data_IF_898437101196
#
_entry.id   IF_898437101196
#
_cell.length_a   1.000
_cell.length_b   1.000
_cell.length_c   1.000
_cell.angle_alpha   90.00
_cell.angle_beta   90.00
_cell.angle_gamma   90.00
#
_symmetry.space_group_name_H-M   'P 1'
#
loop_
_entity.id
_entity.type
_entity.pdbx_description
1 polymer ?
#
# COMPACT_ATOMS: atom_id res chain seq x y z
N UNK A 1 11.29 5.31 -1.00
CA UNK A 1 10.59 4.40 -0.09
C UNK A 1 10.40 3.01 -0.59
N UNK A 2 10.47 2.04 0.09
CA UNK A 2 10.88 0.73 -0.03
C UNK A 2 9.51 0.01 0.55
N UNK A 3 9.00 -1.27 -0.51
CA UNK A 3 8.29 -1.98 0.29
C UNK A 3 8.94 -3.48 0.92
N UNK A 4 8.50 -3.58 2.07
CA UNK A 4 9.43 -4.98 2.89
C UNK A 4 9.23 -6.69 1.96
N UNK A 5 9.50 -7.24 1.51
CA UNK A 5 9.60 -8.70 0.88
C UNK A 5 9.16 -9.34 2.05
N UNK A 6 9.79 -9.37 3.01
CA UNK A 6 9.69 -10.34 4.35
C UNK A 6 8.26 -10.08 5.11
N UNK A 7 7.26 -9.25 5.15
CA UNK A 7 6.56 -9.16 5.58
C UNK A 7 5.25 -9.34 4.65
N UNK A 8 5.85 -9.33 2.83
CA UNK A 8 4.89 -9.30 1.82
C UNK A 8 4.72 -10.68 1.50
N UNK A 9 5.66 -11.68 1.87
CA UNK A 9 5.42 -13.01 1.75
C UNK A 9 4.83 -13.99 2.84
N UNK A 10 4.67 -13.06 3.93
CA UNK A 10 3.98 -13.25 4.96
C UNK A 10 2.49 -13.30 4.79
N UNK A 11 1.88 -12.43 3.70
CA UNK A 11 0.55 -11.43 3.29
C UNK A 11 0.06 -12.67 2.58
N UNK A 12 1.08 -12.69 1.44
CA UNK A 12 0.63 -13.53 0.22
C UNK A 12 1.96 -14.15 -0.15
N UNK A 13 1.38 -15.79 -0.32
CA UNK A 13 3.20 -16.29 -0.83
C UNK A 13 3.00 -16.63 -2.22
N UNK A 14 2.18 -16.25 -3.17
CA UNK A 14 2.07 -16.06 -4.51
C UNK A 14 3.07 -15.27 -5.43
N UNK A 15 3.44 -15.79 -6.56
CA UNK A 15 4.62 -15.04 -7.42
C UNK A 15 5.77 -14.69 -6.60
N UNK A 16 6.20 -15.55 -5.74
CA UNK A 16 7.61 -14.87 -4.63
C UNK A 16 8.82 -14.94 -5.02
N UNK A 17 8.79 -15.40 -6.36
CA UNK A 17 10.17 -15.24 -7.24
C UNK A 17 9.79 -14.19 -7.98
N UNK A 18 9.02 -13.15 -8.44
CA UNK A 18 8.39 -12.51 -8.99
C UNK A 18 8.97 -11.12 -8.43
N UNK A 19 8.26 -11.64 -7.04
CA UNK A 19 8.39 -10.17 -5.68
C UNK A 19 9.62 -10.35 -5.40
N UNK A 20 10.44 -11.43 -4.88
CA UNK A 20 12.28 -11.24 -5.06
C UNK A 20 12.40 -9.85 -5.90
N UNK A 21 12.36 -10.47 -7.47
CA UNK A 21 13.11 -9.69 -8.58
C UNK A 21 12.56 -8.05 -8.33
N UNK A 22 11.05 -7.88 -8.34
CA UNK A 22 10.76 -6.53 -8.26
C UNK A 22 11.09 -5.81 -6.63
N UNK A 23 11.21 -6.31 -5.61
CA UNK A 23 11.65 -6.03 -4.34
C UNK A 23 12.92 -5.37 -4.52
N UNK A 24 13.92 -6.36 -4.92
CA UNK A 24 14.93 -6.21 -5.93
C UNK A 24 15.81 -4.87 -6.56
N UNK A 25 14.44 -4.30 -7.47
CA UNK A 25 15.16 -3.78 -8.69
C UNK A 25 14.61 -2.59 -7.95
N UNK A 26 13.35 -2.34 -7.39
CA UNK A 26 12.61 -1.27 -6.34
C UNK A 26 13.36 -0.86 -5.32
N UNK A 27 13.77 -1.76 -4.40
CA UNK A 27 14.80 -1.40 -3.65
C UNK A 27 16.02 -0.80 -3.90
N UNK A 28 16.86 -0.74 -4.78
CA UNK A 28 17.70 -0.39 -5.81
C UNK A 28 17.72 1.01 -6.08
N UNK A 29 16.82 0.71 -6.86
CA UNK A 29 16.48 2.18 -7.55
C UNK A 29 16.28 3.29 -6.36
N UNK A 30 15.24 3.09 -5.43
CA UNK A 30 14.70 3.87 -4.19
C UNK A 30 15.91 4.07 -3.31
N UNK A 31 17.36 3.34 -3.34
CA UNK A 31 18.04 3.21 -2.31
C UNK A 31 19.30 4.61 -3.51
N UNK A 32 18.73 4.49 -4.50
CA UNK A 32 19.64 5.22 -5.91
C UNK A 32 19.24 7.00 -5.65
N UNK A 33 18.02 7.36 -5.29
CA UNK A 33 17.00 8.44 -5.54
C UNK A 33 16.89 8.95 -3.90
N UNK A 34 17.34 8.27 -2.84
CA UNK A 34 16.89 8.69 -1.55
C UNK A 34 18.38 9.67 -1.31
N UNK A 35 19.63 9.62 -1.45
CA UNK A 35 20.25 10.66 -1.16
C UNK A 35 19.88 11.59 -1.70
N UNK A 36 19.73 12.20 -3.24
CA UNK A 36 19.24 13.25 -3.82
C UNK A 36 17.79 13.68 -3.56
N UNK A 37 16.95 12.95 -3.51
CA UNK A 37 15.39 13.49 -2.86
C UNK A 37 15.86 14.24 -0.99
N UNK A 38 16.91 13.72 -0.44
CA UNK A 38 17.35 14.24 0.99
C UNK A 38 18.26 15.53 0.87
N UNK A 39 18.51 15.77 -0.32
CA UNK A 39 19.65 16.72 -0.69
C UNK A 39 18.65 18.22 -1.10
N UNK A 40 17.55 17.91 -2.43
CA UNK A 40 16.66 18.92 -2.23
C UNK A 40 15.76 18.94 -1.65
N UNK A 41 15.85 18.22 -0.37
CA UNK A 41 14.31 18.41 0.81
C UNK A 41 13.02 18.47 0.19
N UNK A 42 13.16 16.90 -0.61
CA UNK A 42 11.89 16.67 -1.07
C UNK A 42 11.06 15.34 -0.46
N UNK A 43 9.90 15.17 0.44
CA UNK A 43 8.86 14.26 1.17
C UNK A 43 9.03 13.69 0.59
N UNK A 44 9.51 12.19 0.99
CA UNK A 44 9.12 10.80 0.40
C UNK A 44 8.14 9.29 1.70
N UNK A 45 7.77 9.18 1.64
CA UNK A 45 7.02 8.00 2.54
C UNK A 45 8.42 7.24 3.32
N UNK A 46 8.41 6.80 4.30
CA UNK A 46 8.84 5.94 4.83
C UNK A 46 8.65 4.11 4.26
N UNK A 47 7.73 4.09 4.15
CA UNK A 47 7.28 2.63 3.43
C UNK A 47 6.37 3.14 2.65
N UNK A 48 6.42 2.20 1.41
CA UNK A 48 5.34 1.61 0.41
C UNK A 48 5.06 0.31 0.49
N UNK A 49 4.11 0.25 -0.27
CA UNK A 49 2.77 -1.07 0.20
C UNK A 49 1.55 -0.84 -1.12
N UNK A 50 2.04 -2.39 -1.55
CA UNK A 50 0.93 -2.84 -2.83
C UNK A 50 1.61 -2.71 -4.53
N UNK A 51 3.18 -2.71 -3.89
CA UNK A 51 3.45 -2.65 -5.36
C UNK A 51 4.14 -4.55 -5.65
N UNK A 52 4.40 -5.44 -4.19
CA UNK A 52 4.63 -6.77 -4.38
C UNK A 52 3.03 -7.41 -4.89
N UNK A 53 2.01 -6.64 -4.15
CA UNK A 53 0.39 -7.40 -4.53
C UNK A 53 -0.05 -6.17 -5.07
N UNK A 54 -0.08 -5.69 -6.41
CA UNK A 54 0.09 -5.11 -7.31
C UNK A 54 -1.58 -5.35 -8.12
N UNK A 55 -2.46 -4.71 -8.16
CA UNK A 55 -3.94 -5.43 -8.62
C UNK A 55 -4.42 -6.40 -7.91
N UNK A 56 -3.82 -6.60 -6.49
CA UNK A 56 -4.78 -7.72 -5.76
C UNK A 56 -4.77 -7.26 -4.07
N UNK A 57 -5.41 -6.20 -3.87
CA UNK A 57 -5.28 -5.25 -2.67
C UNK A 57 -6.94 -5.48 -1.96
N UNK A 58 -6.85 -6.92 -1.51
CA UNK A 58 -8.05 -7.14 -1.69
C UNK A 58 -8.69 -6.50 0.24
N UNK A 59 -9.60 -6.65 0.37
CA UNK A 59 -10.44 -6.56 1.94
C UNK A 59 -9.33 -7.05 2.88
N UNK A 60 -9.11 -8.68 2.66
CA UNK A 60 -8.59 -9.58 3.38
C UNK A 60 -6.79 -9.05 4.24
N UNK A 61 -6.69 -8.89 2.30
CA UNK A 61 -5.00 -8.65 2.27
C UNK A 61 -4.49 -7.25 3.39
N UNK A 62 -5.41 -6.34 2.79
CA UNK A 62 -5.80 -4.60 3.41
C UNK A 62 -5.32 -5.06 4.79
N UNK A 63 -6.32 -5.75 5.69
CA UNK A 63 -7.00 -5.92 6.75
C UNK A 63 -5.26 -6.43 7.50
N UNK A 64 -4.51 -7.01 6.39
CA UNK A 64 -3.43 -8.07 7.43
C UNK A 64 -2.48 -6.72 7.06
N UNK A 65 -2.10 -6.04 5.81
CA UNK A 65 -1.27 -5.41 5.81
C UNK A 65 -1.19 -3.82 7.03
N UNK A 66 -2.27 -3.73 6.87
CA UNK A 66 -2.48 -2.43 8.33
C UNK A 66 -1.79 -3.18 9.55
N UNK A 67 -1.80 -4.52 10.27
CA UNK A 67 -0.97 -4.70 10.70
C UNK A 67 0.41 -4.75 11.02
N UNK A 68 1.19 -4.33 10.00
CA UNK A 68 2.32 -4.90 9.63
C UNK A 68 3.39 -3.36 9.82
N UNK A 69 2.06 -1.99 9.41
CA UNK A 69 2.84 -1.15 8.93
C UNK A 69 3.93 -0.58 10.32
N UNK A 70 5.07 0.17 9.74
CA UNK A 70 5.90 0.61 10.69
C UNK A 70 5.59 2.12 11.30
N UNK A 71 6.54 2.92 11.94
CA UNK A 71 6.20 4.14 12.45
C UNK A 71 6.82 5.26 11.17
N UNK A 72 5.88 6.08 11.18
CA UNK A 72 6.18 7.19 9.63
C UNK A 72 5.06 6.98 8.88
N UNK A 73 5.02 7.70 7.67
CA UNK A 73 4.42 7.54 6.55
C UNK A 73 4.96 6.58 5.80
N UNK A 74 3.38 5.95 5.82
CA UNK A 74 2.90 4.65 4.47
C UNK A 74 2.31 5.14 3.69
N UNK A 75 2.81 5.17 2.15
CA UNK A 75 1.88 5.15 1.39
C UNK A 75 1.32 3.67 0.68
N UNK A 76 0.23 3.27 0.58
CA UNK A 76 -0.87 2.24 0.39
C UNK A 76 -0.72 2.25 -1.29
N UNK A 77 -0.84 1.55 -2.39
CA UNK A 77 -0.95 2.18 -3.91
C UNK A 77 -2.17 1.06 -4.05
N UNK A 78 -2.80 1.63 -4.89
CA UNK A 78 -4.05 0.30 -5.65
C UNK A 78 -4.45 0.82 -6.42
N UNK A 79 -5.48 0.21 -6.92
CA UNK A 79 -5.79 0.63 -8.56
C UNK A 79 -7.54 -0.12 -8.63
N UNK A 80 -8.17 1.00 -7.68
CA UNK A 80 -9.61 0.21 -7.41
C UNK A 80 -10.23 1.08 -8.76
N UNK A 81 -11.46 0.42 -9.46
CA UNK A 81 -12.28 0.55 -10.40
C UNK A 81 -13.80 -0.11 -10.06
N UNK A 82 -14.95 0.67 -10.38
CA UNK A 82 -15.90 0.11 -10.70
C UNK A 82 -16.67 -1.29 -11.74
N UNK A 83 -15.62 -1.49 -12.58
CA UNK A 83 -15.67 -2.62 -13.15
C UNK A 83 -14.30 -3.17 -13.66
N UNK A 84 -13.68 -4.45 -13.43
CA UNK A 84 -12.55 -5.06 -13.96
C UNK A 84 -12.32 -4.73 -15.35
N UNK A 85 -10.77 -4.34 -15.84
CA UNK A 85 -10.65 -3.57 -17.01
C UNK A 85 -9.98 -5.74 -17.44
N UNK A 86 -10.16 -5.59 -18.67
CA UNK A 86 -10.03 -6.90 -19.60
C UNK A 86 -8.61 -6.66 -19.86
N UNK A 87 -7.89 -5.69 -19.75
CA UNK A 87 -6.56 -5.64 -20.10
C UNK A 87 -5.49 -5.79 -19.61
N UNK A 88 -6.07 -6.05 -17.98
CA UNK A 88 -5.37 -6.50 -16.85
C UNK A 88 -5.65 -7.28 -16.53
N UNK A 89 -6.41 -8.51 -16.74
CA UNK A 89 -6.97 -9.26 -16.24
C UNK A 89 -6.03 -10.15 -15.04
N UNK A 90 -5.41 -10.03 -14.40
CA UNK A 90 -4.96 -10.52 -12.92
C UNK A 90 -5.02 -9.69 -12.23
N UNK A 91 -5.71 -8.45 -11.90
CA UNK A 91 -5.95 -7.05 -11.14
C UNK A 91 -7.47 -7.60 -11.13
N UNK A 92 -7.86 -6.99 -9.65
CA UNK A 92 -9.22 -7.06 -8.86
C UNK A 92 -9.45 -5.80 -8.40
N UNK A 93 -9.58 -5.01 -9.56
CA UNK A 93 -9.53 -3.57 -9.21
C UNK A 93 -11.20 -3.15 -8.75
N UNK A 94 -12.54 -4.24 -8.76
CA UNK A 94 -13.81 -4.51 -8.02
C UNK A 94 -13.35 -4.63 -6.77
N UNK A 95 -12.41 -5.25 -6.33
CA UNK A 95 -12.29 -6.12 -4.94
C UNK A 95 -11.64 -5.23 -4.32
N UNK A 96 -10.25 -4.46 -4.81
CA UNK A 96 -9.60 -3.30 -4.21
C UNK A 96 -10.74 -2.15 -4.15
N UNK A 97 -11.65 -1.58 -4.54
CA UNK A 97 -12.47 -0.74 -4.59
C UNK A 97 -13.59 -1.44 -2.81
N UNK A 98 -13.74 -2.49 -3.48
CA UNK A 98 -14.27 -2.53 -2.09
C UNK A 98 -13.53 -3.02 -0.65
N UNK A 99 -12.51 -3.07 -0.57
CA UNK A 99 -12.01 -3.12 0.17
C UNK A 99 -11.81 -1.62 0.70
N UNK A 100 -11.37 -0.47 -0.02
CA UNK A 100 -11.35 0.93 0.33
C UNK A 100 -12.50 1.48 0.98
N UNK A 101 -14.07 0.80 0.31
CA UNK A 101 -15.34 0.69 0.75
C UNK A 101 -15.79 0.18 2.23
N UNK A 102 -14.76 -0.91 2.41
CA UNK A 102 -15.12 -1.69 3.64
C UNK A 102 -15.21 -0.98 5.02
N UNK A 103 -16.03 -1.29 5.28
CA UNK A 103 -16.36 -0.90 7.43
C UNK A 103 -15.26 -1.63 8.09
N UNK A 104 -14.92 -2.56 7.96
CA UNK A 104 -13.75 -3.87 8.66
C UNK A 104 -12.37 -2.74 8.57
N UNK A 105 -11.91 -2.41 6.99
CA UNK A 105 -11.25 -1.72 7.18
C UNK A 105 -10.50 -0.60 7.76
N UNK A 106 -12.13 0.19 7.89
CA UNK A 106 -12.20 1.67 8.24
C UNK A 106 -11.76 1.31 9.85
N UNK A 107 -12.81 0.19 10.32
CA UNK A 107 -12.71 -0.03 11.79
C UNK A 107 -10.96 -0.34 12.18
N UNK A 108 -10.54 -1.59 11.52
CA UNK A 108 -9.43 -1.79 11.50
C UNK A 108 -8.35 -0.32 12.12
N UNK A 109 -8.43 0.58 11.14
CA UNK A 109 -7.13 1.78 10.71
C UNK A 109 -7.47 2.39 12.08
N UNK A 110 -9.10 2.84 12.49
CA UNK A 110 -8.90 3.74 13.61
C UNK A 110 -8.79 2.98 14.59
N UNK A 111 -9.07 1.35 14.82
CA UNK A 111 -8.67 0.25 15.89
C UNK A 111 -6.69 0.53 16.27
N UNK A 112 -6.34 0.86 14.79
CA UNK A 112 -4.46 0.94 15.08
C UNK A 112 -3.82 2.46 15.34
N UNK A 113 -5.46 3.25 15.39
CA UNK A 113 -4.33 5.27 15.79
C UNK A 113 -4.34 5.53 14.36
N UNK A 114 -4.34 4.93 13.21
CA UNK A 114 -3.88 5.41 11.90
C UNK A 114 -4.13 6.96 11.43
N UNK A 115 -3.67 7.62 11.24
CA UNK A 115 -3.76 8.62 11.04
C UNK A 115 -3.61 8.81 8.95
N UNK A 116 -4.90 9.02 8.74
CA UNK A 116 -4.79 9.16 6.99
C UNK A 116 -4.65 10.18 6.77
N UNK A 117 -3.71 10.61 5.44
CA UNK A 117 -3.22 12.07 5.25
C UNK A 117 -3.31 12.10 3.78
N UNK A 118 -2.61 13.18 3.11
CA UNK A 118 -2.65 13.11 1.70
C UNK A 118 -1.08 13.85 1.51
N UNK A 119 -1.11 13.78 0.00
CA UNK A 119 0.71 14.60 -0.52
C UNK A 119 0.77 15.96 0.06
N UNK A 120 -0.83 16.86 0.05
CA UNK A 120 -0.68 18.10 0.95
C UNK A 120 -0.46 17.88 2.16
N UNK A 121 -0.64 16.99 3.17
CA UNK A 121 -0.25 17.00 4.71
C UNK A 121 -1.91 17.82 5.05
N UNK A 122 -2.56 17.22 4.32
CA UNK A 122 -3.95 17.24 5.30
C UNK A 122 -4.11 16.05 5.93
N UNK A 123 -4.78 16.08 7.50
CA UNK A 123 -5.13 15.09 7.76
C UNK A 123 -6.57 14.88 7.59
N UNK A 124 -6.59 13.90 7.53
CA UNK A 124 -8.51 13.20 7.21
C UNK A 124 -8.65 12.68 8.32
N UNK A 125 -10.03 12.95 9.23
CA UNK A 125 -10.65 12.02 9.99
C UNK A 125 -11.74 11.39 9.24
N UNK A 126 -11.49 10.25 9.56
CA UNK A 126 -12.71 9.22 9.32
C UNK A 126 -14.03 9.40 9.77
N UNK A 127 -14.47 10.13 9.25
CA UNK A 127 -15.97 10.76 9.46
C UNK A 127 -17.25 9.59 9.66
N UNK A 128 -17.54 9.53 10.85
CA UNK A 128 -18.89 8.35 10.70
C UNK A 128 -19.70 8.36 9.97
N UNK A 129 -19.59 7.49 8.58
CA UNK A 129 -20.79 7.41 7.86
C UNK A 129 -22.12 6.89 8.47
N UNK A 130 -22.87 7.21 8.68
CA UNK A 130 -24.38 6.98 8.76
C UNK A 130 -25.17 5.89 8.20
#
# INVERSE_FOLDING_TARGET
SRERLGSELRLSCGRAVGKAADAFIFGRLAGRCRPELQRHRIGFAAEVKGLLNSGRMTEEYLLKALDTLQEGVTEIYLHPAASDDPLVPDYRQTAELAALLSRKVRDKVDALGIILCNYRGDVKKMGARA
#
